data_IF_137748735312
#
_entry.id   IF_137748735312
#
_cell.length_a   1.000
_cell.length_b   1.000
_cell.length_c   1.000
_cell.angle_alpha   90.00
_cell.angle_beta   90.00
_cell.angle_gamma   90.00
#
_symmetry.space_group_name_H-M   'P 1'
#
loop_
_entity.id
_entity.type
_entity.pdbx_description
1 polymer ?
#
# COMPACT_ATOMS: atom_id res chain seq x y z
N UNK A 1 -11.56 -7.23 2.37
CA UNK A 1 -10.77 -6.46 2.53
C UNK A 1 -12.05 -5.40 1.63
N UNK A 2 -11.61 -3.93 2.34
CA UNK A 2 -12.39 -3.11 1.30
C UNK A 2 -12.13 -2.91 -0.05
N UNK A 3 -13.30 -3.02 -1.12
CA UNK A 3 -13.12 -3.41 -2.73
C UNK A 3 -11.97 -1.59 -3.18
N UNK A 4 -11.33 -1.76 -3.74
CA UNK A 4 -10.95 -1.03 -4.61
C UNK A 4 -11.32 -0.95 -6.34
N UNK A 5 -11.75 0.18 -6.90
CA UNK A 5 -12.37 -0.03 -7.93
C UNK A 5 -11.50 1.53 -8.72
N UNK A 6 -12.25 3.00 -8.11
CA UNK A 6 -11.63 3.88 -8.58
C UNK A 6 -11.90 4.61 -7.22
N UNK A 7 -10.00 5.40 -7.15
CA UNK A 7 -9.59 5.95 -6.02
C UNK A 7 -9.09 7.13 -6.37
N UNK A 8 -9.57 8.59 -6.27
CA UNK A 8 -9.27 9.61 -6.29
C UNK A 8 -8.44 10.18 -4.89
N UNK A 9 -7.26 10.93 -4.94
CA UNK A 9 -6.36 11.57 -4.10
C UNK A 9 -5.30 12.49 -4.37
N UNK A 10 -4.59 13.02 -3.62
CA UNK A 10 -3.24 13.88 -3.85
C UNK A 10 -2.30 13.11 -3.83
N UNK A 11 -1.40 13.44 -4.23
CA UNK A 11 -0.07 12.99 -4.20
C UNK A 11 1.30 13.76 -3.00
N UNK A 12 2.11 13.24 -2.41
CA UNK A 12 3.08 13.40 -2.35
C UNK A 12 4.26 12.59 -2.41
N UNK A 13 5.37 13.15 -3.41
CA UNK A 13 6.99 12.71 -3.67
C UNK A 13 7.57 12.42 -1.90
N UNK A 14 8.10 11.36 -2.56
CA UNK A 14 9.41 10.76 -1.73
C UNK A 14 10.31 9.59 -2.75
N UNK A 15 11.10 10.57 -3.36
CA UNK A 15 11.72 9.85 -4.25
C UNK A 15 13.13 9.45 -4.53
N UNK A 16 13.29 8.93 -2.82
CA UNK A 16 14.60 8.29 -2.41
C UNK A 16 13.82 6.73 -2.95
N UNK A 17 15.56 6.57 -3.96
CA UNK A 17 15.07 4.95 -3.92
C UNK A 17 15.91 4.25 -2.81
N UNK A 18 15.78 2.82 -2.95
CA UNK A 18 16.05 1.61 -1.53
C UNK A 18 15.45 2.12 -0.46
N UNK A 19 14.32 2.65 -0.19
CA UNK A 19 13.64 2.28 1.17
C UNK A 19 13.12 1.05 1.21
N UNK A 20 14.33 1.07 2.52
CA UNK A 20 13.79 -0.37 3.18
C UNK A 20 12.92 -0.35 4.49
N UNK A 21 11.97 -1.76 4.80
CA UNK A 21 10.96 -1.96 6.00
C UNK A 21 11.40 -1.08 7.02
N UNK A 22 13.02 -1.27 7.69
CA UNK A 22 13.35 -0.55 9.03
C UNK A 22 12.88 1.19 8.58
N UNK A 23 13.05 1.72 7.50
CA UNK A 23 12.74 3.05 6.83
C UNK A 23 11.51 3.40 7.01
N UNK A 24 10.67 2.74 6.59
CA UNK A 24 9.06 2.97 6.17
C UNK A 24 8.43 2.94 7.66
N UNK A 25 8.81 1.11 8.66
CA UNK A 25 8.84 1.20 10.02
C UNK A 25 10.03 1.00 11.20
N UNK A 26 10.29 1.51 12.03
CA UNK A 26 11.44 1.21 12.59
C UNK A 26 11.25 -0.52 13.46
N UNK A 27 12.12 -1.08 13.83
CA UNK A 27 11.69 -2.68 14.45
C UNK A 27 11.03 -2.34 16.42
N UNK A 28 11.74 -1.35 16.37
CA UNK A 28 11.45 -0.91 18.13
C UNK A 28 9.84 -0.93 18.25
N UNK A 29 8.55 -0.51 17.11
CA UNK A 29 7.28 -0.67 17.10
C UNK A 29 6.59 -1.75 16.93
N UNK A 30 7.68 -2.85 16.63
CA UNK A 30 6.33 -4.29 15.80
C UNK A 30 6.24 -5.16 16.80
N UNK A 31 6.56 -4.79 18.00
CA UNK A 31 5.89 -5.31 19.37
C UNK A 31 4.41 -4.50 19.78
N UNK A 32 4.00 -4.23 18.94
CA UNK A 32 2.51 -3.45 18.87
C UNK A 32 1.44 -4.75 18.20
N UNK A 33 0.39 -5.18 18.91
CA UNK A 33 -0.10 -6.12 18.42
C UNK A 33 -1.47 -5.51 17.26
N UNK A 34 -2.03 -4.70 17.48
CA UNK A 34 -2.78 -3.94 16.64
C UNK A 34 -2.60 -3.70 15.19
N UNK A 35 -3.46 -3.76 14.40
CA UNK A 35 -2.94 -3.04 13.11
C UNK A 35 -3.34 -1.58 13.04
N UNK A 36 -4.00 -1.25 13.97
CA UNK A 36 -4.14 0.44 13.81
C UNK A 36 -3.25 1.24 14.76
N UNK A 37 -3.02 2.69 14.64
CA UNK A 37 -2.35 3.21 15.37
C UNK A 37 -0.60 3.24 14.68
N UNK A 38 -0.48 2.48 14.04
CA UNK A 38 1.07 2.50 12.99
C UNK A 38 1.13 3.41 12.30
N UNK A 39 0.49 4.63 11.95
CA UNK A 39 0.95 5.68 10.76
C UNK A 39 1.82 6.36 11.49
N UNK A 40 1.02 6.77 12.62
CA UNK A 40 2.53 7.75 13.53
C UNK A 40 3.78 7.41 13.61
N UNK A 41 3.95 6.22 13.35
CA UNK A 41 5.51 5.44 13.15
C UNK A 41 5.97 5.76 12.17
N UNK A 42 4.78 5.63 10.93
CA UNK A 42 5.62 5.90 9.47
C UNK A 42 6.59 7.02 9.54
N UNK A 43 7.56 6.35 8.65
CA UNK A 43 8.99 6.77 8.48
C UNK A 43 9.37 7.86 9.75
N UNK A 44 9.57 6.92 10.98
CA UNK A 44 9.70 7.84 12.43
C UNK A 44 10.67 8.70 12.44
N UNK A 45 12.17 7.59 11.76
CA UNK A 45 13.53 8.20 11.82
C UNK A 45 13.65 9.44 11.04
N UNK A 46 12.50 9.94 10.16
CA UNK A 46 12.45 10.80 9.32
C UNK A 46 11.95 12.27 9.64
N UNK A 47 10.65 11.77 10.04
CA UNK A 47 9.45 12.49 10.53
C UNK A 47 9.51 13.37 11.84
N UNK A 48 10.35 12.71 12.53
CA UNK A 48 10.32 13.05 14.30
C UNK A 48 12.24 13.34 14.68
N UNK A 49 12.52 14.50 15.07
CA UNK A 49 13.61 15.05 15.93
C UNK A 49 13.84 14.28 16.58
N UNK A 50 12.97 13.93 17.40
CA UNK A 50 13.00 13.39 18.84
C UNK A 50 12.22 12.58 19.32
N UNK A 51 12.08 11.26 20.50
CA UNK A 51 11.24 10.58 20.72
C UNK A 51 10.09 11.25 21.39
N UNK A 52 10.25 12.23 21.84
CA UNK A 52 8.88 13.63 21.85
C UNK A 52 7.69 13.70 20.78
N UNK A 53 8.08 13.12 19.66
CA UNK A 53 7.62 13.29 18.63
C UNK A 53 7.68 14.93 17.50
N UNK A 54 8.63 15.43 18.10
CA UNK A 54 8.71 16.54 17.68
C UNK A 54 8.85 16.91 16.26
N UNK A 55 8.08 16.90 15.46
CA UNK A 55 7.84 17.25 13.71
C UNK A 55 9.27 17.68 13.12
N UNK A 56 9.75 16.92 12.08
CA UNK A 56 10.69 17.55 11.39
C UNK A 56 10.24 18.51 10.47
N UNK A 57 10.03 19.65 10.13
CA UNK A 57 9.29 20.79 9.41
C UNK A 57 10.12 20.50 7.98
N UNK A 58 11.57 19.79 7.35
CA UNK A 58 11.92 18.94 6.42
C UNK A 58 11.46 18.27 5.58
N UNK A 59 10.89 17.02 6.32
CA UNK A 59 10.19 15.96 5.86
C UNK A 59 8.92 16.19 5.28
N UNK A 60 9.28 15.76 3.99
CA UNK A 60 7.60 15.96 3.24
C UNK A 60 6.39 16.01 3.71
N UNK A 61 6.58 14.52 4.39
CA UNK A 61 4.80 13.94 4.84
C UNK A 61 4.47 15.22 6.11
N UNK A 62 5.38 15.86 6.69
CA UNK A 62 4.85 17.23 7.64
C UNK A 62 4.16 18.29 7.79
N UNK A 63 4.86 18.50 6.24
CA UNK A 63 4.56 19.59 5.29
C UNK A 63 2.85 20.15 5.55
N UNK A 64 2.47 21.02 5.62
CA UNK A 64 1.06 21.10 5.77
C UNK A 64 -0.02 20.37 4.61
N UNK A 65 0.65 20.73 3.41
CA UNK A 65 0.18 21.27 2.06
C UNK A 65 0.30 19.55 1.62
N UNK A 66 0.69 18.19 2.36
CA UNK A 66 1.42 17.03 2.05
C UNK A 66 0.32 16.05 3.29
N UNK A 67 -0.38 16.72 4.39
CA UNK A 67 -0.59 16.03 4.97
C UNK A 67 -2.08 15.03 4.86
N UNK A 68 -2.72 15.62 4.20
CA UNK A 68 -4.04 14.35 3.54
C UNK A 68 -3.72 13.67 1.91
N UNK A 69 -2.43 13.95 1.92
CA UNK A 69 -1.83 13.19 0.72
C UNK A 69 -2.10 11.47 0.67
N UNK A 70 -2.69 10.68 -0.17
CA UNK A 70 -3.03 9.19 -0.17
C UNK A 70 -2.66 8.35 -1.41
N UNK A 71 -1.46 9.26 -2.40
CA UNK A 71 -0.99 8.70 -3.22
C UNK A 71 0.19 9.21 -2.81
N UNK A 72 1.29 7.89 -2.93
CA UNK A 72 3.00 8.01 -2.49
C UNK A 72 3.07 7.56 -3.90
N UNK A 73 4.48 8.54 -4.08
CA UNK A 73 5.07 8.28 -5.04
C UNK A 73 7.03 8.61 -4.90
N UNK A 74 7.47 7.27 -5.30
CA UNK A 74 8.47 7.05 -4.49
C UNK A 74 9.94 6.42 -5.66
N UNK A 75 10.87 6.18 -5.23
CA UNK A 75 12.00 6.06 -5.87
C UNK A 75 11.77 4.16 -6.63
N UNK A 76 12.93 3.49 -6.64
CA UNK A 76 13.47 2.15 -6.77
C UNK A 76 13.32 1.72 -5.56
N UNK A 77 13.00 0.19 -5.69
CA UNK A 77 13.15 -0.72 -4.77
C UNK A 77 12.44 -0.22 -3.31
N UNK A 78 11.50 0.19 -3.21
CA UNK A 78 10.49 0.54 -2.27
C UNK A 78 10.31 -0.41 -1.29
N UNK A 79 10.34 -0.78 0.07
CA UNK A 79 9.86 -1.66 0.67
C UNK A 79 10.75 -3.11 0.88
N UNK A 80 12.20 -2.72 0.69
CA UNK A 80 13.07 -3.79 0.19
C UNK A 80 13.56 -4.01 1.73
N UNK A 81 14.20 -5.03 1.83
CA UNK A 81 15.04 -5.37 3.17
C UNK A 81 14.02 -6.71 3.83
N UNK A 82 14.13 -6.54 5.01
CA UNK A 82 12.85 -7.65 6.21
C UNK A 82 11.34 -7.57 5.78
N UNK A 83 11.07 -8.82 5.35
CA UNK A 83 9.89 -8.74 5.34
C UNK A 83 9.10 -8.67 6.36
N UNK A 84 8.25 -7.61 6.55
CA UNK A 84 7.39 -6.91 7.52
C UNK A 84 6.03 -6.50 7.34
N UNK A 85 4.85 -7.17 7.21
CA UNK A 85 3.47 -6.79 7.01
C UNK A 85 3.12 -5.44 7.49
N UNK A 86 3.86 -5.32 9.08
CA UNK A 86 3.59 -3.68 9.89
C UNK A 86 3.87 -2.61 8.63
N UNK A 87 5.33 -2.78 8.05
CA UNK A 87 5.42 -1.41 7.22
C UNK A 87 3.93 -1.43 6.18
N UNK A 88 3.69 -2.16 5.83
CA UNK A 88 2.01 -1.94 4.67
C UNK A 88 0.69 -1.22 6.29
N UNK A 89 1.33 -1.88 6.98
CA UNK A 89 0.09 -1.47 7.71
C UNK A 89 0.18 -0.12 8.34
N UNK A 90 1.49 0.41 8.67
CA UNK A 90 2.06 2.00 8.53
C UNK A 90 1.57 2.49 7.65
N UNK A 91 2.12 2.04 6.09
CA UNK A 91 1.35 3.24 5.16
C UNK A 91 0.02 3.24 4.74
N UNK A 92 -1.02 2.26 5.55
CA UNK A 92 -2.67 1.95 4.87
C UNK A 92 -2.84 2.83 6.27
N UNK A 93 -2.65 2.55 7.72
CA UNK A 93 -3.20 3.35 8.73
C UNK A 93 -2.54 5.50 8.85
N UNK A 94 -1.50 4.94 8.06
CA UNK A 94 -1.34 6.91 7.78
C UNK A 94 -2.10 7.49 6.98
N UNK A 95 -3.12 6.67 5.57
CA UNK A 95 -3.80 7.00 5.34
C UNK A 95 -3.37 6.59 3.64
N UNK A 96 -1.94 6.23 3.36
CA UNK A 96 -2.16 5.61 1.97
C UNK A 96 -3.06 4.72 1.32
N UNK A 97 -3.49 4.84 -0.09
CA UNK A 97 -4.17 3.91 -0.65
C UNK A 97 -3.31 3.08 -1.85
N UNK A 98 -2.95 3.83 -2.37
CA UNK A 98 -2.28 3.70 -3.28
C UNK A 98 -0.15 4.29 -3.34
N UNK A 99 0.86 3.75 -3.96
CA UNK A 99 2.20 3.76 -3.82
C UNK A 99 2.59 3.50 -5.25
N UNK A 100 3.52 4.59 -5.76
CA UNK A 100 4.16 4.44 -7.35
C UNK A 100 4.97 4.51 -7.14
N UNK A 101 5.58 3.50 -7.35
CA UNK A 101 7.27 3.18 -7.27
C UNK A 101 7.50 2.87 -8.51
N UNK A 102 9.37 2.66 -8.69
CA UNK A 102 9.78 2.15 -9.72
C UNK A 102 9.96 -0.08 -9.67
N UNK A 103 10.27 -0.08 -8.55
CA UNK A 103 9.72 -1.20 -8.45
C UNK A 103 9.88 -1.31 -6.70
N UNK A 104 9.59 -2.77 -6.33
CA UNK A 104 9.11 -3.12 -4.71
C UNK A 104 10.44 -4.34 -4.39
N UNK A 105 10.52 -4.48 -3.09
CA UNK A 105 10.87 -5.51 -2.69
C UNK A 105 9.41 -6.65 -2.65
N UNK A 106 9.44 -7.95 -3.44
CA UNK A 106 8.75 -8.74 -3.82
C UNK A 106 7.75 -8.91 -2.48
N UNK A 107 8.35 -8.92 -1.40
CA UNK A 107 7.26 -9.69 0.05
C UNK A 107 6.67 -8.43 0.59
N UNK A 108 6.89 -7.03 0.29
CA UNK A 108 6.51 -5.68 0.42
C UNK A 108 5.04 -5.35 -0.39
N UNK A 109 5.15 -5.35 -1.30
CA UNK A 109 4.80 -5.95 -2.63
C UNK A 109 3.00 -6.51 -2.34
N UNK A 110 3.30 -7.65 -2.10
CA UNK A 110 2.60 -8.44 -2.14
C UNK A 110 1.74 -7.90 -0.42
N UNK A 111 2.39 -7.58 0.63
CA UNK A 111 1.50 -7.07 1.71
C UNK A 111 0.97 -5.60 1.58
N UNK A 112 1.39 -4.88 1.02
CA UNK A 112 0.54 -3.86 0.32
C UNK A 112 -1.05 -4.23 -0.53
N UNK A 113 -0.92 -4.98 -0.70
CA UNK A 113 -2.29 -5.73 -1.89
C UNK A 113 -2.98 -6.79 -0.77
N UNK A 114 -2.26 -7.39 0.39
CA UNK A 114 -2.96 -7.92 0.92
C UNK A 114 -4.03 -7.04 2.01
N UNK A 115 -3.36 -5.95 2.20
CA UNK A 115 -4.08 -4.75 3.29
C UNK A 115 -4.83 -3.50 2.27
N UNK A 116 -5.27 -4.12 1.21
CA UNK A 116 -6.38 -3.90 0.40
C UNK A 116 -5.70 -2.32 0.26
N UNK A 117 -4.48 -1.92 -0.49
CA UNK A 117 -3.38 -0.68 -0.94
C UNK A 117 -3.21 -1.25 -2.64
N UNK A 118 -2.50 0.01 -3.26
CA UNK A 118 -2.48 -0.54 -4.32
C UNK A 118 -1.23 -0.17 -5.62
N UNK A 119 -0.27 -1.01 -5.09
CA UNK A 119 1.16 -0.95 -5.23
C UNK A 119 1.39 -0.97 -7.28
N UNK A 120 1.55 -0.08 -7.57
CA UNK A 120 2.10 0.53 -8.79
C UNK A 120 3.40 0.73 -9.36
N UNK A 121 3.88 -0.18 -10.20
CA UNK A 121 4.93 0.17 -10.69
C UNK A 121 4.81 1.03 -12.17
N UNK A 122 5.87 1.94 -12.41
CA UNK A 122 6.13 3.34 -13.27
C UNK A 122 7.44 3.60 -13.62
N UNK A 123 7.58 4.07 -14.51
CA UNK A 123 8.71 3.80 -15.30
C UNK A 123 9.61 5.78 -14.26
N UNK A 124 10.72 5.56 -14.68
CA UNK A 124 11.07 6.88 -13.83
C UNK A 124 10.59 8.21 -14.24
N UNK A 125 10.25 8.53 -15.86
CA UNK A 125 9.83 9.14 -16.38
C UNK A 125 9.07 9.89 -15.92
N UNK A 126 7.91 8.62 -15.50
CA UNK A 126 6.30 8.74 -15.52
C UNK A 126 6.07 9.66 -13.72
N UNK A 127 7.12 8.65 -13.15
CA UNK A 127 7.27 9.35 -11.66
C UNK A 127 7.89 10.63 -11.09
N UNK A 128 8.93 11.29 -12.05
CA UNK A 128 9.22 12.23 -12.12
C UNK A 128 8.21 13.55 -12.73
N UNK A 129 7.16 13.55 -13.71
CA UNK A 129 6.02 13.99 -13.59
C UNK A 129 5.43 14.08 -12.92
N UNK A 130 5.03 13.02 -12.00
CA UNK A 130 3.84 13.02 -11.12
C UNK A 130 4.22 13.75 -9.68
N UNK A 131 5.79 13.41 -9.50
CA UNK A 131 6.33 14.02 -8.26
C UNK A 131 6.06 15.60 -8.75
N UNK A 132 6.18 16.36 -9.67
CA UNK A 132 5.79 17.66 -9.81
C UNK A 132 4.32 18.25 -9.60
N UNK A 133 3.47 17.49 -9.44
CA UNK A 133 2.24 17.67 -8.97
C UNK A 133 2.24 18.64 -7.73
N UNK A 134 1.52 19.62 -8.19
CA UNK A 134 1.06 20.18 -6.84
C UNK A 134 0.08 19.59 -6.01
N UNK A 135 0.03 19.99 -4.73
CA UNK A 135 -0.07 19.52 -3.25
C UNK A 135 -1.52 19.47 -3.79
N UNK A 136 -2.51 20.27 -4.73
CA UNK A 136 -3.78 20.29 -4.39
C UNK A 136 -4.31 19.20 -5.75
N UNK A 137 -3.20 18.80 -6.76
CA UNK A 137 -3.77 18.18 -7.83
C UNK A 137 -4.35 16.99 -7.73
N UNK A 138 -5.42 16.70 -7.98
CA UNK A 138 -5.82 15.37 -8.39
C UNK A 138 -5.18 14.42 -9.19
N UNK A 139 -5.69 12.97 -8.50
CA UNK A 139 -4.58 11.89 -9.50
C UNK A 139 -5.87 10.69 -9.06
N UNK A 140 -6.52 10.70 -10.42
CA UNK A 140 -7.14 9.48 -10.08
C UNK A 140 -6.80 7.89 -10.83
N UNK A 141 -7.13 7.08 -9.84
CA UNK A 141 -6.56 5.69 -10.57
C UNK A 141 -7.75 4.63 -10.40
N UNK A 142 -8.08 4.47 -12.14
CA UNK A 142 -8.69 3.54 -11.84
C UNK A 142 -8.12 2.41 -12.33
N UNK A 143 -8.99 1.33 -10.75
CA UNK A 143 -7.88 -0.44 -10.75
C UNK A 143 -8.61 -1.12 -11.99
N UNK A 144 -9.79 -0.97 -12.91
CA UNK A 144 -10.50 -1.68 -13.86
C UNK A 144 -9.92 -1.35 -15.03
N UNK A 145 -9.77 -0.25 -15.46
CA UNK A 145 -9.18 0.18 -16.77
C UNK A 145 -7.68 -0.12 -16.79
N UNK A 146 -7.01 0.16 -15.24
CA UNK A 146 -5.48 0.12 -15.14
C UNK A 146 -4.85 1.91 -15.83
N UNK A 147 -5.32 3.01 -15.65
CA UNK A 147 -5.12 3.88 -15.79
C UNK A 147 -4.75 5.29 -14.17
N UNK A 148 -4.02 5.71 -14.10
CA UNK A 148 -4.08 6.83 -13.79
C UNK A 148 -3.98 8.23 -14.49
N UNK A 149 -5.24 8.80 -14.00
CA UNK A 149 -5.42 10.06 -14.67
C UNK A 149 -4.95 11.43 -13.65
N UNK A 150 -4.13 12.16 -14.59
CA UNK A 150 -3.63 13.54 -13.73
C UNK A 150 -3.98 14.64 -14.84
N UNK A 151 -3.12 15.85 -14.20
CA UNK A 151 -3.23 17.27 -14.87
C UNK A 151 -2.51 17.08 -15.87
N UNK A 152 -1.19 16.26 -15.69
CA UNK A 152 -0.03 16.11 -16.31
C UNK A 152 -0.09 15.12 -17.65
N UNK A 153 -1.07 14.68 -17.66
CA UNK A 153 -1.45 13.24 -19.01
C UNK A 153 -1.94 12.31 -17.99
N UNK A 154 -1.96 11.10 -19.09
CA UNK A 154 -2.49 9.81 -18.29
C UNK A 154 -1.81 8.78 -18.95
N UNK A 155 -1.74 7.61 -17.74
CA UNK A 155 -0.62 6.58 -17.70
C UNK A 155 -0.92 5.38 -17.62
N UNK A 156 -0.93 4.44 -18.15
CA UNK A 156 -1.32 2.87 -17.99
C UNK A 156 -0.24 2.53 -16.91
N UNK A 157 -0.89 1.21 -16.19
CA UNK A 157 0.01 0.54 -15.01
C UNK A 157 -0.61 -1.48 -15.36
N UNK A 158 0.45 -2.02 -15.06
CA UNK A 158 -0.16 -3.44 -15.39
C UNK A 158 -0.63 -3.63 -13.60
N UNK A 159 -1.22 -4.64 -13.49
CA UNK A 159 -1.62 -5.32 -12.29
C UNK A 159 -1.58 -7.29 -12.79
N UNK A 160 -1.13 -8.32 -11.97
CA UNK A 160 -1.49 -9.30 -12.13
C UNK A 160 -3.37 -9.33 -11.90
N UNK A 161 -3.71 -10.16 -12.52
CA UNK A 161 -4.79 -11.11 -13.25
C UNK A 161 -6.04 -10.94 -12.04
N UNK A 162 -5.01 -11.86 -10.70
CA UNK A 162 -5.41 -12.54 -9.59
C UNK A 162 -5.33 -11.68 -8.46
N UNK A 163 -4.65 -10.39 -8.76
CA UNK A 163 -4.61 -9.04 -7.49
C UNK A 163 -5.76 -8.04 -8.43
N UNK A 164 -5.65 -8.13 -9.33
CA UNK A 164 -6.81 -6.88 -9.93
C UNK A 164 -8.18 -7.46 -9.30
N UNK A 165 -8.66 -8.87 -9.49
CA UNK A 165 -9.88 -9.90 -9.02
C UNK A 165 -10.09 -9.51 -7.71
N UNK A 166 -9.28 -9.59 -7.05
CA UNK A 166 -9.16 -9.78 -5.04
C UNK A 166 -9.70 -8.23 -5.09
N UNK A 167 -8.86 -7.32 -5.06
CA UNK A 167 -9.33 -6.11 -5.15
C UNK A 167 -10.54 -5.36 -5.36
N UNK A 168 -11.03 -5.56 -6.69
CA UNK A 168 -11.97 -4.96 -7.14
C UNK A 168 -13.00 -5.50 -6.68
N UNK A 169 -13.14 -6.94 -6.09
CA UNK A 169 -14.13 -7.38 -5.56
C UNK A 169 -13.98 -7.66 -3.93
N UNK A 170 -13.01 -7.02 -3.24
CA UNK A 170 -12.98 -6.79 -1.75
C UNK A 170 -12.31 -8.20 -1.31
N UNK A 171 -11.99 -9.46 -1.93
CA UNK A 171 -11.52 -10.49 -1.55
C UNK A 171 -10.65 -10.61 -0.76
N UNK A 172 -9.87 -11.33 0.30
CA UNK A 172 -9.21 -11.87 0.94
C UNK A 172 -8.82 -13.24 0.99
N UNK A 173 -8.03 -13.85 1.22
CA UNK A 173 -7.88 -15.24 0.96
C UNK A 173 -8.96 -16.31 1.63
N UNK A 174 -9.07 -15.95 2.75
CA UNK A 174 -10.74 -16.26 3.44
C UNK A 174 -11.91 -16.32 2.26
N UNK A 175 -12.13 -14.86 1.61
CA UNK A 175 -12.75 -14.52 1.23
C UNK A 175 -12.98 -15.79 -0.57
N UNK A 176 -11.50 -15.78 -0.78
CA UNK A 176 -11.58 -16.64 -1.74
C UNK A 176 -11.94 -17.88 -2.14
N UNK A 177 -11.63 -18.64 -0.70
CA UNK A 177 -12.00 -19.83 -0.20
C UNK A 177 -13.16 -19.91 -0.02
N UNK A 178 -13.76 -18.87 0.36
CA UNK A 178 -15.69 -19.33 0.90
C UNK A 178 -16.40 -19.17 -0.58
N UNK A 179 -15.73 -18.98 -1.69
CA UNK A 179 -16.42 -19.11 -2.78
C UNK A 179 -16.90 -20.28 -3.21
N UNK A 180 -15.71 -21.43 -2.97
CA UNK A 180 -16.10 -23.06 -2.68
C UNK A 180 -16.65 -23.58 -1.61
N UNK A 181 -17.04 -22.68 -0.91
CA UNK A 181 -18.22 -23.13 0.28
C UNK A 181 -18.68 -24.64 0.10
N UNK A 182 -19.93 -24.82 -0.85
CA UNK A 182 -20.40 -25.86 -1.44
C UNK A 182 -20.13 -27.27 -1.91
N UNK A 183 -18.39 -27.12 -2.26
CA UNK A 183 -17.60 -27.83 -2.32
C UNK A 183 -16.72 -28.36 -1.18
N UNK A 184 -16.65 -27.42 -0.20
CA UNK A 184 -15.87 -27.94 0.86
C UNK A 184 -16.63 -28.48 1.67
N UNK A 185 -18.36 -28.57 1.49
CA UNK A 185 -19.24 -28.76 2.72
C UNK A 185 -19.23 -30.21 1.67
N UNK A 186 -19.30 -30.37 1.01
CA UNK A 186 -19.60 -31.88 0.03
C UNK A 186 -18.46 -32.50 0.20
N UNK A 187 -17.19 -32.48 0.51
CA UNK A 187 -15.55 -32.89 0.78
C UNK A 187 -15.96 -33.73 1.79
N UNK A 188 -15.97 -32.67 2.82
CA UNK A 188 -16.51 -32.68 4.43
C UNK A 188 -17.04 -33.95 4.84
N UNK A 189 -18.15 -33.96 3.96
CA UNK A 189 -19.12 -34.65 4.40
C UNK A 189 -18.87 -36.15 4.13
N UNK A 190 -17.70 -36.61 2.77
CA UNK A 190 -17.28 -37.71 2.37
C UNK A 190 -16.29 -37.98 3.58
N UNK A 191 -15.95 -37.40 4.51
CA UNK A 191 -14.60 -37.68 5.07
C UNK A 191 -14.98 -38.90 5.96
N UNK A 192 -14.04 -39.92 6.45
CA UNK A 192 -14.43 -40.78 7.66
C UNK A 192 -14.72 -40.50 8.80
N UNK A 193 -15.76 -41.04 9.83
CA UNK A 193 -16.17 -40.21 11.10
C UNK A 193 -15.24 -39.93 12.05
N UNK A 194 -13.92 -40.64 11.98
CA UNK A 194 -12.80 -40.16 12.78
C UNK A 194 -12.06 -39.20 12.60
N UNK A 195 -12.76 -38.46 11.23
CA UNK A 195 -12.08 -36.89 11.11
C UNK A 195 -13.08 -35.99 11.34
N UNK A 196 -14.35 -36.02 11.92
CA UNK A 196 -15.37 -35.64 12.18
C UNK A 196 -15.54 -34.75 13.38
N UNK A 197 -14.87 -35.01 13.83
CA UNK A 197 -14.80 -34.30 15.26
C UNK A 197 -14.28 -33.29 15.39
#
# INVERSE_FOLDING_TARGET
>A
MEKFTVYTGTTVPLMNDNIDTDQILPKQFLKLIDKKGFGKYLMYAWRYLDDQYTENPDFVFNRPEYRKASILITGDNFGAGSSREHAAWALADYGFKVVIAGSFGDIHYNNELNNGMLPIVQPREVREKLAQLKPTDQVTVDLEQQTIITPVGEFTFEIDSEWKHKLLNGLDDIGITLQYEDLIAAYEKQRPAYWQE
#
